data_IF_702204914417
#
_entry.id   IF_702204914417
#
_cell.length_a   1.000
_cell.length_b   1.000
_cell.length_c   1.000
_cell.angle_alpha   90.00
_cell.angle_beta   90.00
_cell.angle_gamma   90.00
#
_symmetry.space_group_name_H-M   'P 1'
#
loop_
_entity.id
_entity.type
_entity.pdbx_description
1 polymer ?
#
# COMPACT_ATOMS: atom_id res chain seq x y z
N UNK A 1 -8.75 -6.82 10.37
CA UNK A 1 -9.52 -7.98 9.41
C UNK A 1 -11.04 -7.96 8.86
N UNK A 2 -11.77 -6.96 10.33
CA UNK A 2 -13.27 -6.90 9.83
C UNK A 2 -13.61 -5.38 9.07
N UNK A 3 -13.01 -4.81 9.14
CA UNK A 3 -13.40 -3.39 8.21
C UNK A 3 -12.75 -3.49 6.41
N UNK A 4 -11.75 -4.53 6.40
CA UNK A 4 -11.64 -5.19 4.98
C UNK A 4 -13.11 -5.67 4.36
N UNK A 5 -13.60 -6.34 5.49
CA UNK A 5 -14.54 -7.52 4.92
C UNK A 5 -15.97 -6.66 4.93
N UNK A 6 -15.65 -5.42 5.50
CA UNK A 6 -17.30 -4.73 5.77
C UNK A 6 -17.60 -2.87 4.97
N UNK A 7 -16.21 -2.72 4.31
CA UNK A 7 -16.67 -1.79 3.51
C UNK A 7 -15.58 -2.00 1.77
N UNK A 8 -16.62 -2.61 0.92
CA UNK A 8 -15.75 -2.72 -0.22
C UNK A 8 -15.49 -1.51 -0.98
N UNK A 9 -15.93 -0.46 -0.63
CA UNK A 9 -15.19 1.06 -0.86
C UNK A 9 -13.60 1.35 -0.25
N UNK A 10 -13.21 0.51 0.65
CA UNK A 10 -11.72 0.89 1.20
C UNK A 10 -10.81 0.44 -0.07
N UNK A 11 -9.92 1.50 -0.02
CA UNK A 11 -8.98 1.05 -1.09
C UNK A 11 -7.73 0.92 0.27
N UNK A 12 -7.27 -0.74 -0.08
CA UNK A 12 -6.16 -1.38 0.27
C UNK A 12 -4.80 -1.58 -0.46
N UNK A 13 -4.02 -0.74 0.55
CA UNK A 13 -2.76 -0.26 0.13
C UNK A 13 -1.68 -0.95 0.68
N UNK A 14 -0.68 -2.11 -0.27
CA UNK A 14 -0.08 -2.69 -0.31
C UNK A 14 1.22 -1.77 0.01
N UNK A 15 2.18 -1.72 1.30
CA UNK A 15 3.65 -1.27 0.97
C UNK A 15 4.95 -2.01 1.42
N UNK A 16 4.45 -3.27 0.75
CA UNK A 16 5.42 -4.14 0.79
C UNK A 16 6.35 -3.33 0.01
N UNK A 17 8.19 -3.91 0.24
CA UNK A 17 8.98 -3.46 -0.39
C UNK A 17 9.62 -4.32 -1.60
N UNK A 18 9.63 -3.08 -2.63
CA UNK A 18 9.98 -3.90 -4.07
C UNK A 18 11.31 -3.00 -4.24
N UNK A 19 12.44 -3.90 -4.63
CA UNK A 19 14.09 -3.64 -4.90
C UNK A 19 13.54 -2.40 -6.37
N UNK A 20 13.92 -1.28 -5.88
CA UNK A 20 14.11 -0.34 -7.43
C UNK A 20 15.75 0.15 -7.96
N UNK A 21 15.71 -0.97 -8.98
CA UNK A 21 17.31 -0.67 -9.54
C UNK A 21 16.79 -0.32 -11.05
N UNK A 22 17.81 0.30 -11.92
CA UNK A 22 18.00 0.58 -13.09
C UNK A 22 16.61 1.23 -13.49
N UNK A 23 15.39 1.84 -13.38
CA UNK A 23 14.39 2.51 -13.07
C UNK A 23 13.47 1.63 -13.46
N UNK A 24 13.19 0.38 -12.42
CA UNK A 24 12.32 -0.84 -12.30
C UNK A 24 12.35 -1.11 -10.92
N UNK A 25 11.48 -1.93 -10.97
CA UNK A 25 11.00 -2.90 -10.01
C UNK A 25 11.69 -4.15 -10.08
N UNK A 26 12.62 -4.80 -9.07
CA UNK A 26 13.31 -6.10 -9.65
C UNK A 26 12.34 -7.08 -8.55
N UNK A 27 12.10 -8.13 -9.07
CA UNK A 27 11.18 -9.15 -8.29
C UNK A 27 11.67 -10.02 -7.68
N UNK A 28 12.98 -10.18 -7.32
CA UNK A 28 13.58 -11.86 -6.82
C UNK A 28 12.44 -12.37 -6.86
N UNK A 29 11.33 -12.51 -5.80
CA UNK A 29 10.41 -13.70 -5.97
C UNK A 29 8.63 -13.04 -5.70
N UNK A 30 7.93 -13.52 -6.56
CA UNK A 30 6.91 -13.59 -6.98
C UNK A 30 5.47 -12.51 -5.82
N UNK A 31 5.88 -11.32 -5.39
CA UNK A 31 5.13 -10.81 -4.65
C UNK A 31 3.55 -11.42 -4.74
N UNK A 32 3.04 -12.12 -3.47
CA UNK A 32 1.15 -12.13 -3.47
C UNK A 32 0.68 -11.38 -2.02
N UNK A 33 -0.26 -10.70 -2.89
CA UNK A 33 -1.37 -9.51 -2.18
C UNK A 33 -2.41 -9.54 -1.61
N UNK A 34 -3.13 -9.07 -0.71
CA UNK A 34 -4.69 -8.98 -0.96
C UNK A 34 -5.10 -8.74 -2.43
N UNK A 35 -6.26 -9.36 -2.77
CA UNK A 35 -7.25 -9.40 -3.96
C UNK A 35 -7.38 -7.86 -3.66
N UNK A 36 -7.72 -6.73 -4.87
CA UNK A 36 -7.84 -5.72 -5.29
C UNK A 36 -7.17 -5.01 -4.11
N UNK A 37 -5.85 -5.28 -4.29
CA UNK A 37 -4.88 -4.04 -3.45
C UNK A 37 -4.54 -3.27 -4.25
N UNK A 38 -3.90 -2.37 -4.14
CA UNK A 38 -2.94 -1.19 -5.16
C UNK A 38 -1.65 -1.73 -4.36
N UNK A 39 -0.60 -2.13 -4.72
CA UNK A 39 0.79 -2.34 -4.51
C UNK A 39 1.86 -0.75 -4.70
N UNK A 40 1.84 -0.08 -3.77
CA UNK A 40 2.09 1.31 -3.64
C UNK A 40 4.23 0.87 -3.29
N UNK A 41 5.09 0.39 -3.91
CA UNK A 41 6.54 -0.24 -3.07
C UNK A 41 7.19 1.31 -2.72
N UNK A 42 8.11 1.33 -1.64
CA UNK A 42 9.10 2.32 -1.67
C UNK A 42 8.59 3.24 -0.93
N UNK A 43 7.17 3.47 -0.27
CA UNK A 43 6.65 4.56 0.37
C UNK A 43 6.83 4.29 1.65
N UNK A 44 7.09 2.92 1.76
CA UNK A 44 7.13 2.68 4.00
C UNK A 44 8.37 2.69 4.41
N UNK A 45 9.64 3.45 2.97
CA UNK A 45 11.26 3.70 3.34
C UNK A 45 11.31 4.19 3.90
N UNK A 46 12.86 4.57 4.88
CA UNK A 46 12.88 5.32 6.28
C UNK A 46 13.12 6.77 5.48
N UNK A 47 13.53 6.97 4.41
CA UNK A 47 14.31 7.93 3.49
C UNK A 47 13.71 8.11 1.75
N UNK A 48 12.63 8.80 2.03
CA UNK A 48 11.79 8.55 0.47
C UNK A 48 12.26 10.51 0.45
N UNK A 49 12.20 10.52 -1.14
CA UNK A 49 12.37 11.24 -1.93
C UNK A 49 11.11 12.08 -2.42
N UNK A 50 11.49 13.64 -2.77
CA UNK A 50 9.74 14.03 -3.24
C UNK A 50 9.27 13.36 -4.73
N UNK A 51 9.98 12.79 -5.44
CA UNK A 51 9.34 11.61 -6.22
C UNK A 51 8.37 10.38 -5.91
N UNK A 52 8.97 9.58 -4.84
CA UNK A 52 8.36 9.19 -4.48
C UNK A 52 6.99 9.92 -3.23
N UNK A 53 7.07 10.46 -3.10
CA UNK A 53 6.11 11.55 -2.26
C UNK A 53 4.87 11.37 -3.57
N UNK A 54 5.25 12.41 -4.13
CA UNK A 54 4.44 12.65 -5.31
C UNK A 54 3.72 11.33 -6.20
N UNK A 55 4.78 10.10 -6.32
CA UNK A 55 3.93 8.61 -6.42
C UNK A 55 2.70 8.46 -5.39
N UNK A 56 2.78 8.31 -4.07
CA UNK A 56 2.21 8.21 -3.35
C UNK A 56 1.00 8.72 -3.46
N UNK A 57 1.22 10.44 -3.65
CA UNK A 57 0.30 11.49 -3.43
C UNK A 57 -1.16 11.10 -4.73
N UNK A 58 -0.22 11.29 -6.12
CA UNK A 58 -1.38 10.92 -7.47
C UNK A 58 -1.84 9.29 -7.12
N UNK A 59 -0.88 8.55 -6.81
CA UNK A 59 -1.90 6.95 -6.45
C UNK A 59 -3.45 7.00 -5.84
N UNK A 60 -2.87 7.73 -4.49
CA UNK A 60 -4.33 7.27 -3.70
C UNK A 60 -5.06 8.46 -4.27
N UNK A 61 -4.83 9.41 -5.17
CA UNK A 61 -5.77 10.46 -5.37
C UNK A 61 -6.46 10.17 -6.24
N UNK A 62 -6.01 9.01 -7.33
CA UNK A 62 -6.27 8.12 -8.56
C UNK A 62 -7.42 6.89 -7.55
N UNK A 63 -7.01 6.27 -6.74
CA UNK A 63 -7.76 5.79 -6.11
C UNK A 63 -8.52 5.99 -5.46
N UNK A 64 -8.42 7.18 -5.29
CA UNK A 64 -9.68 7.61 -3.81
C UNK A 64 -10.49 8.66 -4.43
N UNK A 65 -10.43 8.94 -6.32
CA UNK A 65 -11.05 10.06 -6.94
C UNK A 65 -10.79 11.26 -6.12
N UNK A 66 -9.93 11.57 -5.36
CA UNK A 66 -9.64 12.42 -4.44
C UNK A 66 -10.58 13.18 -3.67
N UNK A 67 -11.16 12.08 -3.10
CA UNK A 67 -12.46 11.76 -1.64
C UNK A 67 -11.14 11.72 -0.50
N UNK A 68 -10.74 12.57 0.41
CA UNK A 68 -10.04 12.15 1.57
C UNK A 68 -10.70 11.82 2.92
N UNK A 69 -12.01 11.34 2.09
CA UNK A 69 -12.49 10.77 3.55
C UNK A 69 -13.07 9.21 2.82
N UNK A 70 -12.15 8.74 1.65
CA UNK A 70 -12.20 7.40 1.16
C UNK A 70 -11.74 6.94 2.59
N UNK A 71 -12.32 5.43 3.05
CA UNK A 71 -10.99 4.63 3.68
C UNK A 71 -9.88 3.85 3.21
N UNK A 72 -8.73 4.31 3.32
CA UNK A 72 -7.67 3.57 3.20
C UNK A 72 -7.09 2.66 4.19
N UNK A 73 -6.93 1.40 3.92
CA UNK A 73 -6.11 0.40 4.70
C UNK A 73 -4.84 0.03 4.35
N UNK A 74 -3.71 0.29 5.22
CA UNK A 74 -2.30 0.25 4.68
C UNK A 74 -1.99 -0.95 5.69
N UNK A 75 -1.05 -2.28 4.74
CA UNK A 75 -0.58 -3.39 5.14
C UNK A 75 0.94 -3.82 4.51
N UNK A 76 1.16 -4.36 4.83
CA UNK A 76 2.58 -5.22 4.69
C UNK A 76 2.76 -6.84 5.02
N UNK A 77 3.86 -6.77 5.49
CA UNK A 77 3.95 -8.18 6.47
C UNK A 77 3.88 -7.92 7.99
N UNK A 78 3.69 -8.73 8.88
CA UNK A 78 3.52 -8.46 10.13
C UNK A 78 5.51 -8.16 10.73
N UNK A 79 4.97 -7.33 11.64
CA UNK A 79 5.88 -6.13 11.99
C UNK A 79 7.04 -5.34 11.10
N UNK A 80 5.95 -4.90 10.06
CA UNK A 80 6.79 -4.17 8.70
C UNK A 80 6.37 -2.54 9.27
N UNK A 81 6.89 -2.06 9.71
CA UNK A 81 7.43 -0.88 9.61
C UNK A 81 6.87 0.32 8.49
N UNK A 82 6.84 -0.15 7.26
CA UNK A 82 6.47 0.08 5.95
C UNK A 82 5.53 0.64 5.95
N UNK A 83 4.86 0.07 6.53
CA UNK A 83 3.02 0.31 6.38
C UNK A 83 2.67 1.35 7.29
N UNK A 84 3.08 1.29 8.76
CA UNK A 84 2.94 2.66 9.38
C UNK A 84 3.49 3.67 9.00
N UNK A 85 4.75 3.77 7.96
CA UNK A 85 5.43 4.82 7.66
C UNK A 85 4.89 5.67 6.58
N UNK A 86 4.33 4.72 5.86
CA UNK A 86 2.82 4.43 4.38
C UNK A 86 1.78 5.69 5.18
N UNK A 87 1.01 4.86 6.47
CA UNK A 87 -0.11 5.61 7.06
C UNK A 87 0.39 7.64 7.14
N UNK A 88 1.58 7.77 8.35
CA UNK A 88 1.53 9.20 8.45
C UNK A 88 1.83 9.51 6.94
N UNK A 89 2.51 9.66 6.10
CA UNK A 89 2.55 9.96 5.14
C UNK A 89 1.18 10.29 3.97
N UNK A 90 0.52 9.74 4.19
CA UNK A 90 -0.67 9.84 3.50
C UNK A 90 -2.14 10.96 5.00
N UNK A 91 -1.68 10.34 5.89
CA UNK A 91 -2.33 11.69 6.51
C UNK A 91 -1.85 13.27 6.17
N UNK A 92 -0.25 13.03 6.53
CA UNK A 92 0.28 13.98 6.02
C UNK A 92 0.17 15.08 4.51
N UNK A 93 -0.84 13.97 3.25
CA UNK A 93 -1.44 14.29 2.54
C UNK A 93 -2.95 14.99 2.36
N UNK A 94 -3.59 14.44 4.05
CA UNK A 94 -5.00 15.36 3.98
C UNK A 94 -5.80 13.93 4.24
N UNK A 95 -5.37 12.93 4.17
CA UNK A 95 -6.64 11.55 4.16
C UNK A 95 -6.80 11.48 5.99
N UNK A 96 -8.22 11.34 5.84
CA UNK A 96 -8.78 10.98 7.26
C UNK A 96 -9.13 10.10 8.14
N UNK A 97 -9.64 8.92 6.90
CA UNK A 97 -9.70 7.47 7.49
C UNK A 97 -8.98 6.52 7.21
N UNK A 98 -7.95 6.43 8.29
CA UNK A 98 -6.94 5.75 8.16
C UNK A 98 -6.53 4.49 8.60
N UNK A 99 -6.49 3.14 8.27
CA UNK A 99 -6.50 2.33 8.92
C UNK A 99 -5.05 1.49 8.72
N UNK A 100 -4.52 0.61 9.81
CA UNK A 100 -3.55 0.50 9.94
C UNK A 100 -3.71 -1.68 10.19
N UNK A 101 -3.18 -1.86 8.68
CA UNK A 101 -3.47 -3.68 9.21
C UNK A 101 -2.42 -4.37 9.55
N UNK A 102 -1.94 -4.12 10.45
CA UNK A 102 -0.78 -4.65 11.14
C UNK A 102 -0.11 -5.70 11.05
N UNK A 103 -0.67 -6.98 11.03
CA UNK A 103 -0.30 -8.20 10.93
C UNK A 103 -0.25 -8.91 9.42
N UNK A 104 -0.87 -7.66 8.49
CA UNK A 104 -0.55 -7.48 7.36
C UNK A 104 -0.75 -8.81 6.53
N UNK A 105 0.05 -9.56 4.91
CA UNK A 105 -0.73 -10.57 4.57
C UNK A 105 -0.38 -11.78 5.46
N UNK A 106 0.08 -11.53 6.20
CA UNK A 106 0.80 -13.05 6.97
C UNK A 106 -0.40 -13.30 8.03
N UNK A 107 -0.92 -12.75 8.50
CA UNK A 107 -2.54 -12.96 9.08
C UNK A 107 -3.82 -13.41 8.33
N UNK A 108 -3.39 -12.73 7.05
CA UNK A 108 -4.82 -13.24 5.89
C UNK A 108 -4.26 -14.28 5.53
N UNK A 109 -2.88 -14.84 4.97
CA UNK A 109 -2.84 -16.03 4.79
C UNK A 109 -3.25 -17.45 6.05
N UNK A 110 -2.62 -16.62 7.17
CA UNK A 110 -3.21 -17.81 8.60
C UNK A 110 -4.75 -17.54 8.45
N UNK A 111 -5.57 -16.99 8.28
CA UNK A 111 -6.92 -17.04 8.36
C UNK A 111 -7.28 -18.00 7.01
N UNK A 112 -6.60 -18.40 6.07
CA UNK A 112 -6.62 -19.00 5.10
C UNK A 112 -7.74 -17.82 4.00
N UNK A 113 -7.79 -17.22 3.86
CA UNK A 113 -8.18 -16.28 2.89
C UNK A 113 -6.76 -15.81 1.44
N UNK A 114 -7.46 -16.00 0.06
CA UNK A 114 -6.55 -16.53 -0.97
C UNK A 114 -5.73 -14.99 -1.14
N UNK A 115 -4.20 -15.43 -1.75
CA UNK A 115 -3.58 -14.52 -1.96
C UNK A 115 -4.07 -14.26 -3.69
N UNK A 116 -3.75 -12.98 -4.13
CA UNK A 116 -3.08 -13.13 -5.91
C UNK A 116 -1.96 -12.61 -5.75
N UNK A 117 -0.98 -12.82 -7.14
CA UNK A 117 -0.11 -12.20 -7.77
C UNK A 117 -0.08 -10.72 -7.84
N UNK A 118 0.94 -9.93 -7.22
CA UNK A 118 0.82 -8.17 -7.35
C UNK A 118 1.79 -8.35 -8.22
N UNK A 119 1.61 -7.02 -8.85
CA UNK A 119 2.68 -6.06 -9.44
C UNK A 119 2.82 -4.44 -8.94
N UNK A 120 4.08 -3.90 -9.09
CA UNK A 120 3.90 -2.45 -8.16
C UNK A 120 3.31 -1.79 -8.98
N UNK A 121 2.41 -0.52 -8.62
CA UNK A 121 2.10 0.89 -9.27
C UNK A 121 3.53 1.74 -9.82
N UNK A 122 3.43 1.44 -11.23
CA UNK A 122 4.33 2.08 -11.91
C UNK A 122 4.47 2.93 -11.31
N UNK A 123 5.77 4.53 -10.88
CA UNK A 123 5.67 5.88 -11.19
C UNK A 123 4.94 6.07 -12.59
N UNK A 124 4.29 7.22 -12.07
CA UNK A 124 3.40 8.00 -12.97
C UNK A 124 4.38 8.89 -13.62
N UNK A 125 4.97 8.80 -14.92
CA UNK A 125 5.78 9.45 -15.16
C UNK A 125 4.83 10.91 -15.71
N UNK A 126 5.74 11.99 -15.20
CA UNK A 126 5.03 13.50 -15.62
C UNK A 126 4.78 12.96 -17.38
#
# INVERSE_FOLDING_TARGET
>A
QALIAADPKAVLVDSYRATWRHDRFIHDEGHRSIPGSLWLAYIGEHEVDAGWLDYLAQHLYQATGGDPDLPLVFFCRSDCWASWNAVRRAHGLGYRKLYWYRDGIDAWEQAGLPLVPATPAAPLTP
#
